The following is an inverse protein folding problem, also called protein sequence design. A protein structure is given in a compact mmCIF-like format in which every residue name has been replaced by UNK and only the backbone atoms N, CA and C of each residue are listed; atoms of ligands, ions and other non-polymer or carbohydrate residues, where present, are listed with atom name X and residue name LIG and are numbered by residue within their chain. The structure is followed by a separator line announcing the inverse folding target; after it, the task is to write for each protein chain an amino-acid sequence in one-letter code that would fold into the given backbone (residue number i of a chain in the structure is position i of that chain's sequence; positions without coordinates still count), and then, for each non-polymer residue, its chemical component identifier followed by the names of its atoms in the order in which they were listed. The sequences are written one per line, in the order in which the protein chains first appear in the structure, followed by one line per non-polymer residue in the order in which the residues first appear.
data_IF_314449367667
#
_entry.id   IF_314449367667
#
_cell.length_a   1.000
_cell.length_b   1.000
_cell.length_c   1.000
_cell.angle_alpha   90.00
_cell.angle_beta   90.00
_cell.angle_gamma   90.00
#
_symmetry.space_group_name_H-M   'P 1'
#
loop_
_entity.id
_entity.type
_entity.pdbx_description
1 polymer ?
#
# COMPACT_ATOMS: atom_id res chain seq x y z
N UNK A 1 7.73 19.54 4.01
CA UNK A 1 9.26 18.65 5.13
C UNK A 1 8.26 18.74 5.93
N UNK A 2 8.12 17.27 6.75
CA UNK A 2 7.35 16.75 7.55
C UNK A 2 8.70 16.80 8.49
N UNK A 3 8.81 17.49 10.16
CA UNK A 3 9.59 16.88 11.13
C UNK A 3 10.94 16.40 10.74
N UNK A 4 11.22 17.46 9.73
CA UNK A 4 12.89 17.56 8.74
C UNK A 4 12.98 16.50 7.75
N UNK A 5 11.94 15.23 7.45
CA UNK A 5 12.11 14.39 6.41
C UNK A 5 11.51 15.15 5.25
N UNK A 6 11.59 14.59 4.06
CA UNK A 6 11.03 14.49 2.86
C UNK A 6 9.75 13.50 2.96
N UNK A 7 8.82 13.95 2.44
CA UNK A 7 8.17 12.62 1.81
C UNK A 7 7.19 12.78 0.66
N UNK A 8 7.21 11.55 0.05
CA UNK A 8 6.52 10.82 -1.09
C UNK A 8 5.25 10.07 -0.52
N UNK A 9 4.05 10.15 -1.10
CA UNK A 9 2.81 9.62 -1.55
C UNK A 9 2.60 8.94 -2.66
N UNK A 10 2.97 7.77 -2.71
CA UNK A 10 2.60 6.84 -3.59
C UNK A 10 0.98 5.99 -3.83
N UNK A 11 0.51 6.40 -5.18
CA UNK A 11 -0.94 6.27 -4.93
C UNK A 11 -1.09 5.07 -6.46
N UNK A 12 -1.53 4.28 -5.84
CA UNK A 12 -2.30 3.46 -7.75
C UNK A 12 -3.76 3.94 -7.97
N UNK A 13 -3.70 4.69 -8.87
CA UNK A 13 -5.06 4.77 -9.69
C UNK A 13 -5.27 4.31 -10.60
N UNK A 14 -6.91 3.42 -10.99
CA UNK A 14 -7.10 3.17 -11.94
C UNK A 14 -8.73 3.69 -12.15
N UNK A 15 -9.28 3.99 -13.24
CA UNK A 15 -10.07 5.02 -13.45
C UNK A 15 -10.77 5.77 -12.41
N UNK A 16 -10.06 6.95 -11.84
CA UNK A 16 -10.59 7.55 -10.90
C UNK A 16 -10.57 9.20 -11.54
N UNK A 17 -11.01 9.27 -13.24
CA UNK A 17 -11.05 10.16 -13.66
C UNK A 17 -12.02 11.70 -13.22
N UNK A 18 -13.04 11.08 -12.32
CA UNK A 18 -13.90 12.39 -11.82
C UNK A 18 -13.48 12.46 -10.44
N UNK A 19 -12.65 11.58 -9.33
CA UNK A 19 -12.17 12.42 -8.46
C UNK A 19 -10.29 12.86 -8.35
N UNK A 20 -9.71 12.56 -9.41
CA UNK A 20 -8.63 12.58 -9.54
C UNK A 20 -7.72 14.27 -9.32
N UNK A 21 -8.62 14.89 -9.37
CA UNK A 21 -8.34 16.40 -9.38
C UNK A 21 -8.34 16.79 -8.27
N UNK A 22 -9.62 16.50 -7.64
CA UNK A 22 -10.20 16.78 -5.92
C UNK A 22 -9.12 16.33 -4.94
N UNK A 23 -9.21 15.27 -5.47
CA UNK A 23 -8.23 14.22 -4.50
C UNK A 23 -7.07 14.58 -4.65
N UNK A 24 -6.35 14.86 -5.50
CA UNK A 24 -5.08 15.42 -5.60
C UNK A 24 -4.95 17.17 -4.78
N UNK A 25 -5.81 17.81 -5.02
CA UNK A 25 -6.09 19.42 -4.56
C UNK A 25 -6.51 18.87 -2.82
N UNK A 26 -6.75 17.91 -2.13
CA UNK A 26 -7.25 17.33 -0.92
C UNK A 26 -5.69 17.46 -0.42
N UNK A 27 -4.76 16.88 -0.77
CA UNK A 27 -3.49 16.07 -0.31
C UNK A 27 -2.94 17.25 0.53
N UNK A 28 -2.38 17.14 1.82
CA UNK A 28 -1.87 18.31 2.74
C UNK A 28 -0.46 18.73 2.32
N UNK A 29 -0.05 19.74 2.77
CA UNK A 29 1.36 20.26 1.85
C UNK A 29 2.44 19.69 2.64
N UNK A 30 2.83 18.68 3.33
CA UNK A 30 3.76 18.23 4.02
C UNK A 30 4.22 17.08 3.02
N UNK A 31 3.09 16.79 2.15
CA UNK A 31 3.60 15.87 1.33
C UNK A 31 4.51 16.21 -0.37
N UNK A 32 5.98 16.31 -0.22
CA UNK A 32 6.94 17.06 -0.76
C UNK A 32 6.68 16.59 -2.48
N UNK A 33 6.44 15.23 -2.74
CA UNK A 33 5.98 14.21 -3.89
C UNK A 33 4.65 13.59 -3.80
N UNK A 34 4.31 13.76 -5.16
CA UNK A 34 3.20 12.96 -5.44
C UNK A 34 3.37 11.78 -6.58
N UNK A 35 3.06 10.67 -6.56
CA UNK A 35 3.55 9.90 -7.41
C UNK A 35 1.98 9.03 -7.86
N UNK A 36 0.95 9.33 -8.76
CA UNK A 36 -0.49 8.59 -8.99
C UNK A 36 0.72 7.52 -10.21
N UNK A 37 0.22 6.42 -10.00
CA UNK A 37 0.37 5.23 -10.72
C UNK A 37 -0.77 4.69 -11.99
N UNK A 38 -1.23 5.04 -12.96
CA UNK A 38 -1.83 4.20 -13.24
C UNK A 38 -1.95 2.70 -13.85
N UNK A 39 -2.61 2.16 -13.30
CA UNK A 39 -2.59 0.79 -14.25
C UNK A 39 -3.51 0.28 -14.84
N UNK A 40 -3.59 0.22 -16.21
CA UNK A 40 -4.77 0.35 -16.89
C UNK A 40 -5.87 0.66 -16.63
N UNK A 41 -6.10 2.23 -16.49
CA UNK A 41 -7.15 2.94 -16.67
C UNK A 41 -8.01 2.79 -18.20
N UNK A 42 -9.49 2.52 -18.09
CA UNK A 42 -9.87 2.22 -19.41
C UNK A 42 -10.72 3.80 -19.56
N UNK A 43 -10.50 4.77 -18.72
CA UNK A 43 -11.06 6.37 -18.83
C UNK A 43 -9.91 7.35 -18.83
N UNK A 44 -10.32 8.57 -18.85
CA UNK A 44 -9.74 10.02 -19.45
C UNK A 44 -8.83 9.98 -17.95
N UNK A 45 -8.22 9.34 -16.75
CA UNK A 45 -7.59 9.15 -16.04
C UNK A 45 -6.36 9.35 -15.81
N UNK A 46 -5.02 8.99 -17.27
CA UNK A 46 -3.92 9.43 -17.10
C UNK A 46 -3.98 11.14 -17.57
N UNK A 47 -4.95 11.32 -18.43
CA UNK A 47 -5.27 12.42 -19.56
C UNK A 47 -5.22 13.19 -17.97
N UNK A 48 -6.46 13.40 -17.36
CA UNK A 48 -6.60 14.17 -16.08
C UNK A 48 -5.05 14.57 -15.27
N UNK A 49 -4.39 13.20 -15.05
CA UNK A 49 -3.28 13.28 -14.15
C UNK A 49 -2.17 14.29 -15.28
N UNK A 50 -2.15 13.91 -16.08
CA UNK A 50 -0.96 14.81 -17.13
C UNK A 50 -1.18 16.39 -17.26
N UNK A 51 -2.29 16.44 -16.41
CA UNK A 51 -3.30 18.28 -16.78
C UNK A 51 -2.61 18.38 -15.52
N UNK A 52 -3.04 17.94 -14.39
CA UNK A 52 -2.26 18.04 -13.13
C UNK A 52 -1.06 18.45 -13.13
N UNK A 53 -0.38 17.78 -13.57
CA UNK A 53 1.29 17.39 -13.59
C UNK A 53 1.68 19.14 -14.02
N UNK A 54 1.29 19.41 -15.05
CA UNK A 54 1.70 20.53 -15.78
C UNK A 54 1.64 21.94 -14.66
N UNK A 55 0.28 21.69 -13.59
CA UNK A 55 -0.20 23.00 -12.85
C UNK A 55 0.52 22.42 -11.59
N UNK A 56 0.86 21.11 -11.34
CA UNK A 56 1.24 21.26 -9.95
C UNK A 56 2.98 20.82 -9.44
N UNK A 57 3.59 21.19 -9.04
CA UNK A 57 5.19 20.51 -9.54
C UNK A 57 5.60 19.45 -9.04
N UNK A 58 4.97 19.21 -7.46
CA UNK A 58 5.30 17.99 -6.55
C UNK A 58 4.02 17.09 -7.29
N UNK A 59 3.75 16.55 -8.40
CA UNK A 59 2.29 15.69 -8.97
C UNK A 59 3.49 15.11 -10.14
N UNK A 60 3.42 13.96 -9.77
CA UNK A 60 4.13 13.24 -11.27
C UNK A 60 2.62 11.47 -11.15
N UNK A 61 2.42 11.91 -13.14
CA UNK A 61 1.22 11.17 -13.27
C UNK A 61 2.43 9.42 -14.43
N UNK A 62 2.10 8.29 -13.54
CA UNK A 62 3.32 7.69 -14.50
C UNK A 62 2.36 6.69 -14.47
N UNK A 63 2.75 5.66 -15.77
CA UNK A 63 1.69 4.57 -16.17
C UNK A 63 2.04 3.32 -16.29
N UNK A 64 1.70 2.08 -15.70
CA UNK A 64 2.33 1.17 -15.49
C UNK A 64 1.34 -0.15 -16.58
N UNK A 65 1.52 -0.67 -17.13
CA UNK A 65 1.00 -1.57 -18.36
C UNK A 65 1.24 -2.99 -17.48
N UNK A 66 1.82 -3.22 -16.60
CA UNK A 66 2.25 -4.57 -16.48
C UNK A 66 0.70 -4.90 -15.83
N UNK A 67 0.34 -6.29 -16.62
CA UNK A 67 -1.13 -6.84 -16.02
C UNK A 67 -0.70 -7.93 -15.25
N UNK A 68 -1.36 -8.11 -14.41
CA UNK A 68 -1.49 -8.93 -13.07
C UNK A 68 -3.28 -9.26 -12.52
N UNK A 69 -3.42 -10.61 -12.11
CA UNK A 69 -4.74 -10.86 -11.97
C UNK A 69 -5.53 -9.41 -10.77
N UNK A 70 -4.55 -9.20 -9.90
CA UNK A 70 -5.28 -7.96 -9.71
C UNK A 70 -5.22 -6.73 -9.72
N UNK A 71 -5.62 -6.88 -11.30
CA UNK A 71 -5.27 -5.52 -11.90
C UNK A 71 -4.47 -5.02 -12.10
N UNK A 72 -3.08 -5.09 -11.87
CA UNK A 72 -1.71 -4.35 -11.58
C UNK A 72 -1.44 -3.81 -10.52
N UNK A 73 -2.04 -3.70 -9.29
CA UNK A 73 -2.26 -2.97 -7.85
C UNK A 73 -0.79 -2.88 -7.29
N UNK A 74 -0.09 -4.09 -7.71
CA UNK A 74 1.22 -4.73 -6.15
C UNK A 74 2.06 -3.05 -7.73
N UNK A 75 2.16 -3.68 -9.06
CA UNK A 75 3.00 -3.56 -9.85
C UNK A 75 2.89 -1.97 -9.76
N UNK A 76 1.79 -1.04 -9.74
CA UNK A 76 1.75 0.11 -9.85
C UNK A 76 2.35 0.75 -8.61
N UNK A 77 2.24 0.23 -7.29
CA UNK A 77 2.85 0.59 -6.04
C UNK A 77 4.43 0.35 -6.17
N UNK A 78 4.59 -0.66 -6.96
CA UNK A 78 6.01 -0.98 -7.33
C UNK A 78 6.93 -0.13 -8.31
N UNK A 79 6.21 0.70 -8.79
CA UNK A 79 7.06 1.64 -9.69
C UNK A 79 7.03 3.08 -9.24
N UNK A 80 5.50 3.26 -8.16
CA UNK A 80 5.86 4.60 -7.84
C UNK A 80 6.68 4.30 -6.08
N UNK A 81 6.94 3.25 -5.60
CA UNK A 81 8.21 3.37 -4.73
C UNK A 81 9.19 3.47 -5.30
N UNK A 82 9.49 2.52 -6.59
CA UNK A 82 11.17 2.80 -7.06
C UNK A 82 11.30 4.47 -7.18
N UNK A 83 10.43 4.86 -7.93
CA UNK A 83 10.49 6.31 -8.12
C UNK A 83 11.04 7.39 -7.39
N UNK A 84 9.94 7.00 -6.02
CA UNK A 84 10.03 8.10 -5.06
C UNK A 84 11.78 8.52 -4.81
N UNK A 85 11.36 9.82 -4.14
CA UNK A 85 12.71 10.15 -3.76
C UNK A 85 13.24 10.64 -2.42
N UNK A 86 11.89 10.85 -1.65
CA UNK A 86 11.61 11.22 -0.22
C UNK A 86 12.76 10.37 0.39
N UNK A 87 12.96 10.35 1.48
CA UNK A 87 13.49 9.68 2.88
C UNK A 87 12.36 9.22 3.40
N UNK A 88 10.82 9.73 3.42
CA UNK A 88 9.89 8.92 3.74
C UNK A 88 9.07 8.58 2.67
N UNK A 89 8.19 7.37 3.14
CA UNK A 89 7.58 6.67 1.87
C UNK A 89 6.38 6.41 2.12
N UNK A 90 4.95 6.82 1.56
CA UNK A 90 3.87 6.92 2.31
C UNK A 90 2.90 5.83 0.96
N UNK A 91 2.49 4.27 0.80
CA UNK A 91 1.42 4.14 0.40
C UNK A 91 0.16 4.36 0.36
N UNK A 92 -0.78 4.79 -0.28
CA UNK A 92 -2.29 4.69 0.32
C UNK A 92 -3.12 4.35 -1.14
N UNK A 93 -4.54 4.10 -1.08
CA UNK A 93 -5.11 4.01 -2.26
C UNK A 93 -5.27 5.55 -2.62
N UNK A 94 -5.93 5.60 -3.95
CA UNK A 94 -6.72 7.42 -4.38
C UNK A 94 -7.94 7.34 -4.49
N UNK A 95 -8.65 6.47 -2.94
CA UNK A 95 -10.09 6.31 -3.26
C UNK A 95 -10.60 6.93 -1.64
N UNK A 96 -9.97 7.62 -1.16
CA UNK A 96 -9.83 8.14 0.18
C UNK A 96 -9.88 7.57 0.87
N UNK A 97 -9.95 5.97 1.13
CA UNK A 97 -10.32 5.49 2.47
C UNK A 97 -8.98 5.11 3.35
N UNK A 98 -7.83 5.98 3.22
CA UNK A 98 -6.63 6.28 3.99
C UNK A 98 -6.61 7.28 4.25
N UNK A 99 -6.90 7.45 6.27
CA UNK A 99 -5.97 8.85 6.37
C UNK A 99 -4.83 9.71 6.20
N UNK A 100 -4.52 10.05 4.76
CA UNK A 100 -3.25 10.59 4.83
C UNK A 100 -3.13 11.41 5.47
N UNK A 101 -3.74 12.41 5.94
CA UNK A 101 -3.96 13.41 6.83
C UNK A 101 -3.14 13.05 8.26
N UNK A 102 -3.51 11.91 8.52
CA UNK A 102 -2.89 11.29 9.88
C UNK A 102 -1.05 11.22 9.66
N UNK A 103 -0.60 10.94 8.77
CA UNK A 103 1.05 11.24 8.68
C UNK A 103 1.64 11.53 9.90
N UNK A 104 1.44 12.86 10.39
CA UNK A 104 2.07 13.62 11.37
C UNK A 104 2.21 12.60 12.66
N UNK A 105 0.86 11.95 12.89
CA UNK A 105 0.82 11.18 14.08
C UNK A 105 1.50 9.46 14.16
N UNK A 106 1.19 9.38 12.77
CA UNK A 106 2.05 7.94 12.28
C UNK A 106 3.76 8.19 12.23
N UNK A 107 4.19 9.02 12.14
CA UNK A 107 5.63 9.28 12.17
C UNK A 107 5.90 9.57 13.50
N UNK A 108 4.95 10.28 14.64
CA UNK A 108 4.97 10.53 15.65
C UNK A 108 5.15 8.95 16.26
N UNK A 109 4.53 8.04 16.19
CA UNK A 109 4.62 6.57 16.67
C UNK A 109 5.92 5.90 16.22
N UNK A 110 5.86 6.22 14.62
CA UNK A 110 7.49 5.46 14.24
C UNK A 110 8.81 5.88 15.15
N UNK A 111 8.47 7.13 14.95
CA UNK A 111 10.01 7.68 16.39
C UNK A 111 10.08 6.93 17.49
N UNK A 112 8.98 7.23 18.25
CA UNK A 112 8.45 7.10 19.79
C UNK A 112 9.28 5.09 19.80
N UNK A 113 8.54 4.54 19.12
CA UNK A 113 9.12 3.03 18.79
C UNK A 113 10.27 2.80 18.08
N UNK A 114 10.90 3.54 17.13
CA UNK A 114 11.97 3.06 16.68
C UNK A 114 11.74 1.78 15.06
N UNK A 115 10.92 2.87 14.65
CA UNK A 115 10.02 1.89 13.46
C UNK A 115 10.60 2.48 12.28
N UNK A 116 10.98 1.70 11.66
CA UNK A 116 11.24 2.16 9.98
C UNK A 116 10.33 1.62 9.14
N UNK A 117 9.50 0.99 9.47
CA UNK A 117 8.24 0.82 9.04
C UNK A 117 6.83 0.23 10.14
N UNK A 118 6.24 1.27 9.31
CA UNK A 118 4.63 1.04 9.79
C UNK A 118 3.56 0.82 8.97
N UNK A 119 3.64 -0.54 9.07
CA UNK A 119 1.86 -1.12 8.46
C UNK A 119 0.48 -0.53 9.12
N UNK A 120 -0.16 0.75 8.36
CA UNK A 120 -1.16 0.90 9.16
C UNK A 120 -2.49 0.39 8.85
N UNK A 121 -2.92 -0.38 10.52
CA UNK A 121 -3.96 -1.29 10.47
C UNK A 121 -5.39 -0.47 10.86
N UNK A 122 -5.97 -1.25 10.13
CA UNK A 122 -7.65 -0.68 10.41
C UNK A 122 -8.18 -1.50 11.26
N UNK A 123 -7.82 -2.69 11.96
CA UNK A 123 -8.28 -3.01 12.63
C UNK A 123 -7.95 -3.05 14.49
N UNK A 124 -9.32 -2.90 15.45
CA UNK A 124 -10.64 -2.97 15.13
C UNK A 124 -11.41 -2.19 14.93
N UNK A 125 -12.58 -2.15 13.72
CA UNK A 125 -13.17 -1.03 13.10
C UNK A 125 -14.36 -1.56 13.25
N UNK A 126 -15.67 -0.84 13.82
CA UNK A 126 -17.10 -1.51 13.76
C UNK A 126 -18.25 -1.11 12.05
N UNK A 127 -17.22 0.16 11.84
CA UNK A 127 -17.88 0.61 10.53
C UNK A 127 -17.05 -0.55 9.28
N UNK A 128 -16.48 -1.43 9.52
CA UNK A 128 -15.88 -2.43 8.56
C UNK A 128 -16.93 -3.28 8.51
N UNK A 129 -17.87 -4.25 7.10
CA UNK A 129 -18.75 -5.15 7.61
C UNK A 129 -18.08 -6.48 8.09
N UNK A 130 -19.13 -6.98 8.93
CA UNK A 130 -18.34 -8.03 10.11
C UNK A 130 -17.87 -9.17 9.15
N UNK A 131 -18.40 -9.64 7.92
CA UNK A 131 -17.63 -10.29 7.17
C UNK A 131 -16.28 -10.17 6.49
N UNK A 132 -15.95 -8.55 6.14
CA UNK A 132 -14.60 -8.50 5.77
C UNK A 132 -13.81 -8.87 7.35
N UNK A 133 -14.18 -8.49 8.08
CA UNK A 133 -13.55 -8.50 9.58
C UNK A 133 -13.25 -9.91 9.86
N UNK A 134 -14.02 -10.49 9.49
CA UNK A 134 -13.62 -12.26 9.58
C UNK A 134 -12.81 -12.95 8.46
N UNK A 135 -12.75 -12.43 7.19
CA UNK A 135 -11.82 -12.99 6.01
C UNK A 135 -10.40 -12.36 6.86
N UNK A 136 -10.30 -11.21 7.07
CA UNK A 136 -8.94 -10.52 7.28
C UNK A 136 -8.62 -11.83 8.75
N UNK A 137 -9.36 -11.63 9.52
CA UNK A 137 -8.75 -12.55 10.51
C UNK A 137 -8.38 -13.77 10.61
N UNK A 138 -9.24 -14.64 9.07
CA UNK A 138 -8.70 -15.95 8.97
C UNK A 138 -7.53 -15.82 7.88
N UNK A 139 -6.97 -14.78 7.57
CA UNK A 139 -6.06 -14.33 6.50
C UNK A 139 -4.80 -14.29 7.87
N UNK A 140 -4.52 -13.35 9.04
CA UNK A 140 -4.02 -13.25 9.61
C UNK A 140 -3.88 -14.54 10.83
N UNK A 141 -4.73 -15.54 11.11
CA UNK A 141 -4.25 -16.74 12.09
C UNK A 141 -3.59 -17.69 10.98
N UNK A 142 -3.99 -17.81 9.44
CA UNK A 142 -2.82 -18.16 8.74
C UNK A 142 -1.39 -18.04 8.61
N UNK A 143 -1.19 -16.50 8.50
CA UNK A 143 0.12 -15.77 8.81
C UNK A 143 0.82 -16.32 10.04
N UNK A 144 -0.16 -16.32 11.05
CA UNK A 144 0.32 -16.62 12.27
C UNK A 144 0.78 -17.95 12.64
N UNK A 145 0.38 -19.17 11.84
CA UNK A 145 0.25 -20.75 11.79
C UNK A 145 1.66 -20.78 10.53
N UNK A 146 1.61 -20.54 9.43
CA UNK A 146 2.57 -20.95 8.32
C UNK A 146 3.97 -19.93 8.99
N UNK A 147 3.83 -18.64 9.21
CA UNK A 147 4.97 -17.81 9.66
C UNK A 147 5.55 -17.57 11.31
N UNK A 148 4.59 -17.55 12.11
CA UNK A 148 5.05 -17.16 13.54
C UNK A 148 4.55 -15.42 13.40
N UNK A 149 4.02 -15.02 12.49
CA UNK A 149 3.69 -13.82 12.79
C UNK A 149 2.83 -13.15 12.70
N UNK A 150 2.54 -12.22 13.91
CA UNK A 150 1.58 -11.44 14.53
C UNK A 150 1.21 -10.52 13.51
N UNK A 151 0.00 -10.17 12.85
CA UNK A 151 -0.48 -9.43 12.05
C UNK A 151 -1.87 -8.78 11.82
N UNK A 152 -2.42 -7.41 12.59
CA UNK A 152 -3.86 -7.98 12.29
C UNK A 152 -4.32 -6.79 11.66
N UNK A 153 -3.23 -6.24 10.42
CA UNK A 153 -4.40 -6.15 9.03
C UNK A 153 -3.65 -6.57 7.86
N UNK A 154 -3.63 -8.04 6.99
CA UNK A 154 -3.01 -8.66 6.19
C UNK A 154 -3.11 -7.49 4.96
N UNK A 155 -4.05 -7.11 5.00
CA UNK A 155 -5.01 -6.36 3.93
C UNK A 155 -4.82 -4.84 3.49
N UNK A 156 -4.37 -4.09 4.99
CA UNK A 156 -4.33 -2.66 4.48
C UNK A 156 -3.45 -2.19 3.51
N UNK A 157 -4.09 -1.46 3.22
CA UNK A 157 -3.28 -0.90 1.51
C UNK A 157 -2.42 0.57 1.92
N UNK A 158 -2.17 0.66 3.50
CA UNK A 158 -1.28 1.90 3.78
C UNK A 158 -0.48 1.43 4.23
N UNK A 159 1.02 1.83 3.85
CA UNK A 159 1.86 1.91 4.13
C UNK A 159 2.85 3.30 4.82
N UNK A 160 3.68 3.36 5.80
CA UNK A 160 4.67 4.24 6.07
C UNK A 160 5.94 3.76 6.20
N UNK A 161 6.94 4.08 5.40
CA UNK A 161 8.20 3.69 6.12
C UNK A 161 9.37 4.57 5.21
N UNK A 162 10.57 4.44 5.74
CA UNK A 162 12.25 4.87 4.91
C UNK A 162 12.37 4.09 3.85
N UNK A 163 12.50 5.31 2.67
CA UNK A 163 13.01 4.80 1.50
C UNK A 163 14.35 3.57 1.80
N UNK A 164 15.34 4.22 3.03
CA UNK A 164 16.57 3.03 2.82
C UNK A 164 16.05 1.51 3.04
N UNK A 165 14.98 1.07 3.57
CA UNK A 165 14.50 -0.33 3.54
C UNK A 165 13.87 -0.92 2.12
N UNK A 166 13.68 0.07 1.30
CA UNK A 166 13.35 -0.70 0.27
C UNK A 166 14.20 -1.87 -0.48
N UNK A 167 15.18 -1.75 -0.81
CA UNK A 167 16.41 -2.58 -1.51
C UNK A 167 16.11 -4.06 -0.53
N UNK A 168 16.17 -4.12 1.09
CA UNK A 168 15.69 -5.15 1.72
C UNK A 168 13.97 -5.61 1.55
N UNK A 169 13.39 -4.89 0.85
CA UNK A 169 11.93 -5.75 1.23
C UNK A 169 11.57 -6.39 -0.02
N UNK A 170 12.52 -6.92 -1.48
CA UNK A 170 12.15 -7.70 -2.72
C UNK A 170 11.00 -7.33 -3.30
N UNK A 171 9.99 -6.78 -3.14
CA UNK A 171 8.81 -6.88 -3.67
C UNK A 171 8.60 -7.31 -4.89
N UNK A 172 7.45 -8.22 -4.98
CA UNK A 172 7.86 -9.36 -6.63
C UNK A 172 5.60 -9.37 -6.99
N UNK A 173 5.02 -9.39 -6.22
CA UNK A 173 3.75 -9.74 -6.19
C UNK A 173 3.36 -8.22 -6.71
N UNK A 174 2.65 -8.36 -8.42
CA UNK A 174 1.94 -7.44 -8.77
C UNK A 174 0.36 -7.20 -9.01
N UNK A 175 0.00 -8.06 -7.93
CA UNK A 175 -1.73 -7.76 -7.71
C UNK A 175 -1.60 -8.00 -5.96
N UNK A 176 -2.93 -7.86 -5.75
CA UNK A 176 -3.17 -7.93 -4.28
C UNK A 176 -2.50 -8.50 -3.61
N UNK A 177 -1.69 -9.51 -3.79
CA UNK A 177 -0.91 -10.34 -3.01
C UNK A 177 0.38 -9.28 -2.49
N UNK A 178 0.59 -8.07 -2.98
CA UNK A 178 1.75 -7.08 -2.31
C UNK A 178 1.45 -6.55 -0.89
N UNK A 179 0.03 -6.83 -0.67
CA UNK A 179 -0.77 -6.12 0.84
C UNK A 179 0.30 -7.45 1.90
N UNK A 180 0.27 -8.76 1.69
CA UNK A 180 0.58 -9.55 2.71
C UNK A 180 2.04 -9.50 2.38
N UNK A 181 2.48 -9.49 1.28
CA UNK A 181 3.42 -9.87 0.65
C UNK A 181 4.96 -8.88 1.54
N UNK A 182 4.21 -7.63 1.49
CA UNK A 182 5.07 -6.13 1.97
C UNK A 182 5.41 -6.38 3.19
N UNK A 183 4.10 -6.95 3.85
CA UNK A 183 4.89 -6.92 5.63
C UNK A 183 5.20 -8.16 6.07
N UNK A 184 5.05 -9.68 5.39
CA UNK A 184 5.79 -10.56 5.29
C UNK A 184 7.16 -10.46 5.28
N UNK A 185 7.52 -9.75 4.36
CA UNK A 185 9.31 -9.13 4.12
C UNK A 185 9.60 -8.40 5.28
N UNK A 186 8.73 -7.31 5.36
CA UNK A 186 9.31 -5.72 6.13
C UNK A 186 9.29 -7.05 7.49
N UNK A 187 8.39 -7.95 8.10
CA UNK A 187 8.78 -8.34 9.30
C UNK A 187 10.02 -9.29 9.47
N UNK A 188 9.98 -10.08 8.01
CA UNK A 188 11.22 -10.68 8.45
C UNK A 188 12.32 -9.62 8.42
N UNK A 189 12.56 -8.92 7.78
CA UNK A 189 13.91 -8.14 7.44
C UNK A 189 14.03 -6.95 8.14
N UNK A 190 13.24 -6.31 8.90
CA UNK A 190 13.08 -5.55 9.68
C UNK A 190 13.31 -5.54 11.01
N UNK A 191 12.55 -7.19 12.05
CA UNK A 191 12.39 -7.25 12.53
C UNK A 191 11.31 -6.46 13.75
N UNK A 192 12.43 -5.50 15.25
CA UNK A 192 11.46 -4.96 15.99
C UNK A 192 11.21 -3.67 15.17
N UNK A 193 12.15 -3.02 14.04
CA UNK A 193 11.90 -1.66 13.22
C UNK A 193 10.50 -1.98 12.04
N UNK A 194 9.72 -3.12 12.36
CA UNK A 194 8.90 -3.11 11.72
C UNK A 194 7.69 -3.11 12.94
N UNK A 195 6.32 -2.66 12.50
CA UNK A 195 5.25 -2.39 13.50
C UNK A 195 3.95 -2.59 12.74
N UNK A 196 2.60 -2.54 13.58
CA UNK A 196 1.69 -1.92 13.10
C UNK A 196 0.67 -0.62 13.82
N UNK A 197 0.80 0.55 12.90
CA UNK A 197 0.16 1.27 13.39
C UNK A 197 -1.75 1.88 13.87
N UNK A 198 -2.25 1.89 14.13
CA UNK A 198 -3.64 1.90 14.03
C UNK A 198 -4.24 3.37 13.60
N UNK A 199 -4.93 3.42 12.27
CA UNK A 199 -5.55 4.34 11.68
C UNK A 199 -6.91 4.11 11.81
N UNK A 200 -7.94 5.28 11.43
CA UNK A 200 -9.52 5.08 11.86
C UNK A 200 -9.67 5.59 10.09
N UNK A 201 -10.52 4.42 9.32
CA UNK A 201 -10.90 4.21 7.60
C UNK A 201 -11.61 5.44 7.36
N UNK A 202 -10.71 5.91 6.71
CA UNK A 202 -11.90 7.57 5.74
C UNK A 202 -13.14 6.52 5.09
N UNK A 203 -13.64 7.50 4.18
CA UNK A 203 -15.53 7.37 3.36
C UNK A 203 -14.65 7.12 2.14
N UNK A 204 -14.74 6.20 1.67
CA UNK A 204 -14.23 6.04 0.15
C UNK A 204 -15.02 6.50 -1.12
N UNK A 205 -14.32 7.55 -1.59
CA UNK A 205 -14.87 7.48 -3.03
C UNK A 205 -15.18 6.22 -4.12
N UNK A 206 -16.64 6.66 -4.90
CA UNK A 206 -16.44 5.72 -5.74
C UNK A 206 -16.56 4.11 -5.47
N UNK A 207 -16.76 3.19 -6.17
CA UNK A 207 -17.10 1.26 -6.11
C UNK A 207 -15.81 0.96 -5.98
N UNK A 208 -15.82 -0.20 -4.78
CA UNK A 208 -14.52 -1.33 -4.78
C UNK A 208 -14.71 -2.57 -6.03
N UNK A 209 -13.39 -2.13 -6.63
CA UNK A 209 -12.67 -2.94 -7.63
C UNK A 209 -12.50 -4.68 -7.09
N UNK A 210 -12.69 -4.75 -6.14
CA UNK A 210 -12.50 -6.22 -5.63
C UNK A 210 -13.55 -7.13 -5.37
N UNK A 211 -13.49 -8.36 -5.77
CA UNK A 211 -13.91 -8.94 -5.71
C UNK A 211 -14.15 -10.02 -4.31
N UNK A 212 -14.55 -9.66 -2.84
CA UNK A 212 -13.81 -10.02 -1.66
C UNK A 212 -13.67 -11.59 -1.24
N UNK A 213 -14.99 -12.63 -2.25
CA UNK A 213 -14.29 -13.90 -2.00
C UNK A 213 -13.59 -14.42 -2.90
N UNK A 214 -13.16 -14.15 -4.11
CA UNK A 214 -12.19 -14.59 -4.68
C UNK A 214 -11.35 -13.81 -4.32
N UNK A 215 -11.00 -12.72 -4.15
CA UNK A 215 -9.61 -12.27 -4.03
C UNK A 215 -8.88 -12.77 -2.23
N UNK A 216 -9.92 -12.85 -1.23
CA UNK A 216 -9.42 -13.67 -0.49
C UNK A 216 -8.64 -15.09 -0.24
N UNK A 217 -9.54 -15.95 -1.17
CA UNK A 217 -9.25 -17.00 -1.42
C UNK A 217 -8.01 -17.40 -2.18
N UNK A 218 -7.78 -16.45 -3.42
CA UNK A 218 -6.42 -15.68 -4.07
C UNK A 218 -5.47 -15.90 -2.96
N UNK A 219 -5.38 -15.27 -1.78
CA UNK A 219 -4.58 -14.21 -0.80
C UNK A 219 -4.11 -15.87 0.34
N UNK A 220 -5.56 -16.66 0.44
CA UNK A 220 -5.13 -18.13 1.27
C UNK A 220 -4.38 -18.48 0.30
N UNK A 221 -4.37 -19.26 -0.56
CA UNK A 221 -3.61 -19.82 -1.35
C UNK A 221 -2.62 -19.22 -1.53
N UNK A 222 -2.19 -18.20 -1.71
CA UNK A 222 -0.79 -17.25 -2.29
C UNK A 222 0.21 -17.42 -0.90
N UNK A 223 -0.45 -16.77 0.32
CA UNK A 223 0.24 -17.26 1.94
C UNK A 223 0.56 -18.20 2.25
N UNK A 224 0.10 -19.62 1.77
CA UNK A 224 0.01 -20.93 1.68
C UNK A 224 1.54 -21.31 0.94
N UNK A 225 1.15 -21.16 -0.52
CA UNK A 225 2.18 -21.33 -1.43
C UNK A 225 3.54 -20.61 -1.08
N UNK A 226 3.70 -19.11 -0.93
CA UNK A 226 4.83 -18.84 -0.57
C UNK A 226 5.59 -19.08 0.29
N UNK A 227 4.68 -19.90 1.50
CA UNK A 227 5.32 -20.40 2.59
C UNK A 227 6.56 -21.57 2.14
N UNK A 228 6.04 -21.97 1.44
CA UNK A 228 6.95 -23.85 0.88
C UNK A 228 7.78 -23.36 -0.29
N UNK A 229 7.68 -22.20 -0.97
CA UNK A 229 8.51 -21.93 -2.38
C UNK A 229 9.57 -21.36 -1.50
N UNK A 230 9.41 -20.16 -0.31
CA UNK A 230 10.58 -19.56 0.11
C UNK A 230 11.41 -20.74 1.18
N UNK A 231 10.77 -21.98 1.70
CA UNK A 231 11.66 -22.74 1.91
C UNK A 231 12.54 -23.45 1.05
N UNK A 232 11.75 -23.85 -0.42
CA UNK A 232 12.81 -24.77 -0.93
C UNK A 232 13.67 -24.13 -1.54
N UNK A 233 14.16 -22.56 -1.20
CA UNK A 233 15.12 -21.83 -2.24
C UNK A 233 15.12 -21.93 -3.26
N UNK A 234 14.26 -22.26 -4.16
CA UNK A 234 13.79 -21.56 -5.51
C UNK A 234 13.72 -20.15 -5.32
N UNK A 235 14.56 -19.65 -5.95
CA UNK A 235 14.41 -18.28 -6.81
C UNK A 235 13.63 -18.25 -7.82
N UNK A 236 12.65 -17.65 -7.92
CA UNK A 236 12.10 -17.12 -9.66
C UNK A 236 13.12 -17.00 -10.29
N UNK A 237 13.03 -17.78 -11.52
CA UNK A 237 13.61 -17.40 -12.24
C UNK A 237 13.68 -15.69 -12.96
N UNK A 238 14.75 -15.17 -13.54
CA UNK A 238 15.15 -13.60 -13.49
C UNK A 238 14.48 -13.57 -14.68
#
# INVERSE_FOLDING_TARGET
MLSGSTVSLVMPCRNEAKHLAQMVADIPDFYDEIICVSNKSDDDTVEVGREIERSNPRFQMLVDDRVASGIGYGFAHMTGINKAKSSIIVCADSDGTYPIEDLPRIMGVMKERGLSFASCSRYPDKSIPLKLQLGVKILNVEMFLLYAKVIHDSLSGMWVFERSVVPSLHLTEGDWNLSPQIKLKAHKYLGSRFGEVRIRQGIRFGETKQRYLKTGLGHLNWIFKNRFIQRNGIQPAD
#
